data_IF_636867354188
#
_entry.id   IF_636867354188
#
_cell.length_a   1.000
_cell.length_b   1.000
_cell.length_c   1.000
_cell.angle_alpha   90.00
_cell.angle_beta   90.00
_cell.angle_gamma   90.00
#
_symmetry.space_group_name_H-M   'P 1'
#
loop_
_entity.id
_entity.type
_entity.pdbx_description
1 polymer ?
#
# COMPACT_ATOMS: atom_id res chain seq x y z
N UNK A 1 -7.92 -5.20 9.31
CA UNK A 1 -6.58 -5.24 8.46
C UNK A 1 -6.93 -7.19 8.10
N UNK A 2 -6.87 -6.60 6.68
CA UNK A 2 -7.32 -7.94 5.74
C UNK A 2 -5.77 -8.72 5.45
N UNK A 3 -5.70 -9.76 4.83
CA UNK A 3 -4.27 -10.51 4.01
C UNK A 3 -3.82 -9.69 3.22
N UNK A 4 -4.39 -9.39 2.24
CA UNK A 4 -3.82 -8.43 0.99
C UNK A 4 -3.54 -7.33 1.41
N UNK A 5 -4.17 -6.61 2.82
CA UNK A 5 -3.61 -5.28 2.87
C UNK A 5 -2.05 -5.28 3.29
N UNK A 6 -1.94 -6.03 4.06
CA UNK A 6 -0.59 -6.71 4.59
C UNK A 6 0.46 -6.98 3.91
N UNK A 7 0.10 -8.22 3.05
CA UNK A 7 0.98 -8.09 1.47
C UNK A 7 1.35 -7.42 0.68
N UNK A 8 0.18 -5.60 0.40
CA UNK A 8 0.70 -4.70 -0.10
C UNK A 8 1.38 -4.06 0.86
N UNK A 9 1.37 -3.43 1.84
CA UNK A 9 2.18 -2.85 2.84
C UNK A 9 3.43 -3.28 2.64
N UNK A 10 3.79 -4.57 3.08
CA UNK A 10 4.87 -5.47 2.76
C UNK A 10 5.76 -5.25 1.55
N UNK A 11 4.96 -4.95 0.07
CA UNK A 11 5.73 -5.33 -0.76
C UNK A 11 6.48 -3.82 -1.36
N UNK A 12 5.28 -2.87 -0.82
CA UNK A 12 5.57 -1.42 -0.83
C UNK A 12 6.92 -1.30 0.19
N UNK A 13 6.79 -1.35 1.37
CA UNK A 13 8.14 -0.94 2.32
C UNK A 13 9.23 -1.98 1.54
N UNK A 14 9.38 -2.78 0.93
CA UNK A 14 10.37 -3.54 0.29
C UNK A 14 10.81 -3.13 -1.25
N UNK A 15 9.57 -2.58 -1.78
CA UNK A 15 10.29 -2.26 -3.19
C UNK A 15 10.29 -0.26 -3.08
N UNK A 16 10.16 0.25 -2.12
CA UNK A 16 9.78 1.42 -2.27
C UNK A 16 8.80 2.14 -3.14
N UNK A 17 8.81 3.30 -3.81
CA UNK A 17 7.83 3.90 -4.04
C UNK A 17 7.28 3.29 -5.23
N UNK A 18 6.26 3.11 -5.46
CA UNK A 18 6.13 1.73 -6.90
C UNK A 18 4.51 2.41 -7.24
N UNK A 19 3.98 2.19 -8.61
CA UNK A 19 2.53 2.50 -8.55
C UNK A 19 1.63 1.44 -7.75
N UNK A 20 0.29 1.84 -7.95
CA UNK A 20 -1.20 1.24 -7.46
C UNK A 20 -0.80 -0.16 -8.23
N UNK A 21 -1.35 0.07 -9.87
CA UNK A 21 -1.08 -1.18 -10.86
C UNK A 21 -0.16 -2.25 -10.52
N UNK A 22 1.47 -1.73 -9.79
CA UNK A 22 2.47 -2.47 -9.49
C UNK A 22 1.92 -3.34 -8.41
N UNK A 23 2.18 -3.19 -7.70
CA UNK A 23 1.86 -3.76 -6.53
C UNK A 23 0.32 -4.81 -6.24
N UNK A 24 -0.26 -4.11 -7.34
CA UNK A 24 -1.46 -5.23 -8.02
C UNK A 24 -1.10 -6.67 -8.81
N UNK A 25 -0.08 -5.74 -9.59
CA UNK A 25 0.48 -6.85 -10.87
C UNK A 25 1.48 -7.82 -9.60
N UNK A 26 2.28 -7.42 -8.85
CA UNK A 26 3.21 -8.38 -7.85
C UNK A 26 2.22 -9.19 -7.20
N UNK A 27 0.78 -8.75 -6.52
CA UNK A 27 0.69 -9.73 -5.51
C UNK A 27 -0.28 -10.67 -6.68
N UNK A 28 -1.19 -10.41 -8.09
CA UNK A 28 -1.30 -11.69 -8.62
C UNK A 28 -0.63 -12.13 -9.53
N UNK A 29 1.13 -11.55 -9.47
CA UNK A 29 1.85 -12.85 -9.90
C UNK A 29 2.29 -13.77 -8.97
N UNK A 30 2.72 -13.56 -7.66
CA UNK A 30 3.51 -13.68 -6.74
C UNK A 30 3.04 -13.97 -5.05
N UNK A 31 2.40 -13.04 -5.23
CA UNK A 31 1.76 -13.46 -3.54
C UNK A 31 0.06 -13.87 -3.55
N UNK A 32 -1.01 -13.41 -3.83
CA UNK A 32 -1.93 -13.72 -3.90
C UNK A 32 -2.85 -13.70 -5.38
N UNK A 33 -2.67 -14.85 -6.18
CA UNK A 33 -3.46 -15.07 -7.50
C UNK A 33 -5.44 -15.02 -6.86
N UNK A 34 -5.61 -13.71 -6.98
CA UNK A 34 -7.24 -13.90 -6.83
C UNK A 34 -7.83 -13.98 -7.43
N UNK A 35 -8.58 -14.69 -8.11
CA UNK A 35 -9.28 -14.22 -10.00
C UNK A 35 -10.37 -13.95 -9.33
N UNK A 36 -10.95 -13.38 -8.15
CA UNK A 36 -12.38 -12.68 -8.16
C UNK A 36 -11.99 -11.12 -7.28
N UNK A 37 -10.77 -11.29 -7.37
CA UNK A 37 -10.25 -9.82 -6.06
C UNK A 37 -10.04 -9.03 -7.68
N UNK A 38 -11.17 -8.18 -8.17
CA UNK A 38 -10.79 -6.91 -9.02
C UNK A 38 -10.10 -5.52 -8.37
N UNK A 39 -9.57 -5.00 -9.44
CA UNK A 39 -8.43 -3.64 -9.64
C UNK A 39 -9.27 -2.59 -8.68
N UNK A 40 -10.72 -2.55 -8.61
CA UNK A 40 -11.35 -1.69 -7.92
C UNK A 40 -11.77 -2.09 -5.95
N UNK A 41 -11.69 -3.69 -6.13
CA UNK A 41 -11.69 -3.99 -5.00
C UNK A 41 -10.39 -4.17 -4.06
N UNK A 42 -9.50 -3.63 -4.72
CA UNK A 42 -8.44 -3.55 -4.33
C UNK A 42 -8.18 -1.84 -4.26
N UNK A 43 -8.38 -1.04 -4.90
CA UNK A 43 -8.90 -0.27 -4.68
C UNK A 43 -9.12 0.11 -3.13
N UNK A 44 -10.25 -0.18 -2.89
CA UNK A 44 -11.17 0.00 -1.54
C UNK A 44 -10.29 -0.73 -0.58
N UNK A 45 -9.27 -1.43 -0.58
CA UNK A 45 -8.84 -1.86 0.65
C UNK A 45 -7.81 -0.83 0.48
N UNK A 46 -7.06 -0.59 -0.37
CA UNK A 46 -5.65 0.34 -0.27
C UNK A 46 -6.19 1.81 0.61
N UNK A 47 -7.73 2.15 -0.02
CA UNK A 47 -7.92 3.24 0.78
C UNK A 47 -8.19 3.97 2.41
N UNK A 48 -8.20 2.99 2.85
CA UNK A 48 -8.73 3.09 4.40
C UNK A 48 -6.48 3.44 4.83
N UNK A 49 -6.08 2.52 3.97
CA UNK A 49 -4.20 2.59 4.04
C UNK A 49 -4.04 4.16 4.11
N UNK A 50 -4.52 4.68 3.23
CA UNK A 50 -4.00 6.10 2.44
C UNK A 50 -4.70 7.40 2.97
N UNK A 51 -5.74 7.22 2.83
CA UNK A 51 -7.41 8.15 3.83
C UNK A 51 -7.69 8.25 4.75
N UNK A 52 -7.31 6.62 5.76
CA UNK A 52 -7.48 6.67 7.16
C UNK A 52 -6.88 7.68 8.23
N UNK A 53 -7.48 7.63 9.43
CA UNK A 53 -6.60 7.88 10.33
C UNK A 53 -5.56 8.10 10.62
N UNK A 54 -4.96 7.13 10.48
CA UNK A 54 -3.32 6.93 10.43
C UNK A 54 -2.93 6.88 9.44
N UNK A 55 -2.59 7.39 8.13
CA UNK A 55 -1.70 6.74 7.18
C UNK A 55 -0.87 5.67 6.98
N UNK A 56 -0.68 5.20 6.86
CA UNK A 56 0.50 4.03 6.13
C UNK A 56 1.26 4.32 4.91
N UNK A 57 0.17 4.78 4.13
CA UNK A 57 0.78 4.93 2.90
C UNK A 57 0.69 6.25 1.98
N UNK A 58 1.54 7.04 1.65
CA UNK A 58 1.34 8.37 0.56
C UNK A 58 1.09 8.56 -0.72
N UNK A 59 -0.12 8.99 -1.05
CA UNK A 59 -0.28 8.82 -2.32
C UNK A 59 0.55 10.24 -2.92
N UNK A 60 2.11 9.81 -3.67
CA UNK A 60 2.73 10.72 -4.89
C UNK A 60 1.74 10.93 -5.97
N UNK A 61 1.91 11.95 -6.87
CA UNK A 61 1.33 11.80 -8.26
C UNK A 61 -0.33 11.65 -8.36
N UNK A 62 -0.89 12.23 -7.62
CA UNK A 62 -2.14 12.41 -7.35
C UNK A 62 -2.90 13.16 -8.45
N UNK A 63 -1.91 13.72 -8.93
CA UNK A 63 -2.94 13.96 -10.78
C UNK A 63 -2.81 12.99 -11.49
N UNK A 64 -2.07 11.78 -11.39
CA UNK A 64 -2.04 10.36 -12.36
C UNK A 64 -3.77 10.27 -12.01
N UNK A 65 -4.31 9.14 -13.29
CA UNK A 65 -5.28 8.25 -12.41
C UNK A 65 -4.59 7.02 -11.98
N UNK A 66 -5.84 6.82 -11.09
CA UNK A 66 -5.73 6.43 -9.49
C UNK A 66 -4.48 4.39 -10.07
N UNK A 67 -4.68 3.83 -10.81
CA UNK A 67 -4.03 2.69 -11.02
C UNK A 67 -2.30 3.12 -11.31
N UNK A 68 -2.18 4.31 -11.38
CA UNK A 68 -0.78 4.79 -11.66
C UNK A 68 -0.11 5.61 -11.05
N UNK A 69 -0.67 5.77 -9.93
CA UNK A 69 -0.79 6.86 -8.43
C UNK A 69 0.39 6.16 -8.04
N UNK A 70 1.34 6.62 -7.62
CA UNK A 70 2.33 6.07 -6.82
C UNK A 70 2.47 6.21 -5.59
N UNK A 71 2.57 5.27 -4.75
CA UNK A 71 2.66 4.55 -3.35
C UNK A 71 3.55 4.76 -2.42
N UNK A 72 4.00 5.34 -1.91
CA UNK A 72 5.16 5.70 -0.75
C UNK A 72 4.79 4.94 0.44
N UNK A 73 5.34 4.73 1.44
CA UNK A 73 5.80 4.07 2.46
C UNK A 73 5.25 4.95 3.43
N UNK A 74 4.34 5.58 3.96
CA UNK A 74 4.00 6.59 5.06
C UNK A 74 5.04 6.29 6.28
N UNK A 75 5.30 7.53 6.21
CA UNK A 75 6.23 7.66 7.85
C UNK A 75 4.95 7.66 9.06
N UNK A 76 4.71 6.42 9.00
CA UNK A 76 3.57 6.54 10.36
C UNK A 76 4.08 6.88 11.46
N UNK A 77 3.41 8.11 11.87
CA UNK A 77 3.52 8.82 13.03
C UNK A 77 3.99 7.82 14.08
N UNK A 78 4.31 6.99 14.70
CA UNK A 78 4.11 6.15 15.95
C UNK A 78 4.17 7.07 16.66
N UNK A 79 2.99 6.60 18.07
CA UNK A 79 3.33 7.38 19.04
C UNK A 79 4.39 7.53 19.91
N UNK A 80 5.35 7.27 19.44
CA UNK A 80 7.09 7.16 20.12
C UNK A 80 8.02 7.79 19.64
N UNK A 81 8.57 8.80 20.51
CA UNK A 81 9.37 9.65 20.35
C UNK A 81 10.96 9.11 20.09
N UNK A 82 11.10 8.38 19.05
CA UNK A 82 12.58 7.67 19.27
C UNK A 82 12.87 6.35 18.13
N UNK A 83 11.83 5.89 17.75
CA UNK A 83 12.27 4.59 17.06
C UNK A 83 12.12 4.91 15.27
N UNK A 84 13.45 4.98 14.89
CA UNK A 84 13.58 4.71 13.66
C UNK A 84 12.24 4.13 12.76
N UNK A 85 11.85 4.74 11.57
CA UNK A 85 11.22 4.24 10.68
C UNK A 85 11.25 2.71 10.78
N UNK A 86 10.77 1.73 11.37
CA UNK A 86 11.03 0.32 11.70
C UNK A 86 9.37 -0.05 11.26
N UNK A 87 9.45 -0.06 10.19
CA UNK A 87 8.57 -1.47 9.78
C UNK A 87 8.75 -2.68 10.03
N UNK A 88 8.14 -2.99 11.62
CA UNK A 88 8.12 -4.09 12.25
C UNK A 88 7.23 -5.40 11.94
N UNK A 89 7.19 -6.04 10.96
CA UNK A 89 5.93 -7.26 10.74
C UNK A 89 6.03 -7.98 11.60
#
# INVERSE_FOLDING_TARGET
MSLTERLSLAYIAEAGPVAFGRVYAELMAKREPLPFLGDMMFHALLRPLIDGEHPLLTKTEAHLEWPRRVLAPGCAKTRYPGTRCGFRL
#
